data_IF_892564978587
#
_entry.id   IF_892564978587
#
_cell.length_a   1.000
_cell.length_b   1.000
_cell.length_c   1.000
_cell.angle_alpha   90.00
_cell.angle_beta   90.00
_cell.angle_gamma   90.00
#
_symmetry.space_group_name_H-M   'P 1'
#
loop_
_entity.id
_entity.type
_entity.pdbx_description
1 polymer ?
#
# COMPACT_ATOMS: atom_id res chain seq x y z
N UNK A 1 -9.19 -33.82 -7.94
CA UNK A 1 -9.02 -32.93 -9.02
C UNK A 1 -9.54 -31.24 -8.57
N UNK A 2 -10.88 -31.44 -8.27
CA UNK A 2 -11.35 -29.57 -7.48
C UNK A 2 -10.63 -29.11 -6.52
N UNK A 3 -9.90 -30.18 -5.05
CA UNK A 3 -9.86 -29.80 -4.10
C UNK A 3 -8.05 -28.31 -4.24
N UNK A 4 -7.59 -28.73 -5.41
CA UNK A 4 -6.04 -28.19 -5.95
C UNK A 4 -6.93 -26.56 -6.27
N UNK A 5 -8.01 -26.80 -7.47
CA UNK A 5 -7.87 -25.65 -8.00
C UNK A 5 -9.22 -24.54 -6.72
N UNK A 6 -9.47 -25.32 -5.85
CA UNK A 6 -10.44 -24.27 -4.41
C UNK A 6 -9.37 -23.95 -3.83
N UNK A 7 -7.67 -24.39 -3.58
CA UNK A 7 -7.10 -23.56 -2.43
C UNK A 7 -6.52 -22.43 -3.26
N UNK A 8 -6.41 -23.06 -4.43
CA UNK A 8 -5.42 -21.55 -5.32
C UNK A 8 -6.24 -20.30 -5.69
N UNK A 9 -7.17 -20.60 -6.01
CA UNK A 9 -8.87 -20.02 -5.81
C UNK A 9 -8.48 -18.88 -4.64
N UNK A 10 -8.56 -19.72 -3.39
CA UNK A 10 -8.49 -18.76 -2.16
C UNK A 10 -7.65 -18.33 -1.97
N UNK A 11 -6.24 -18.99 -1.81
CA UNK A 11 -5.28 -18.12 -2.00
C UNK A 11 -5.00 -16.36 -2.48
N UNK A 12 -5.55 -16.97 -4.14
CA UNK A 12 -5.80 -15.70 -5.13
C UNK A 12 -6.99 -14.98 -4.51
N UNK A 13 -7.70 -15.23 -3.89
CA UNK A 13 -8.66 -14.25 -2.84
C UNK A 13 -8.22 -13.31 -1.95
N UNK A 14 -7.22 -13.80 -1.45
CA UNK A 14 -7.05 -13.15 -0.11
C UNK A 14 -5.88 -12.32 -0.07
N UNK A 15 -4.82 -12.60 -1.52
CA UNK A 15 -4.47 -12.11 -2.18
C UNK A 15 -4.95 -10.52 -2.87
N UNK A 16 -5.87 -10.81 -2.89
CA UNK A 16 -6.95 -9.63 -3.96
C UNK A 16 -7.62 -8.78 -2.72
N UNK A 17 -7.64 -9.37 -1.76
CA UNK A 17 -8.02 -9.14 -0.34
C UNK A 17 -7.24 -7.92 0.06
N UNK A 18 -5.95 -8.11 0.24
CA UNK A 18 -4.78 -7.63 0.43
C UNK A 18 -4.84 -6.05 -0.52
N UNK A 19 -4.83 -6.24 -1.49
CA UNK A 19 -4.80 -5.09 -2.62
C UNK A 19 -6.14 -4.21 -2.29
N UNK A 20 -7.27 -4.87 -1.84
CA UNK A 20 -8.36 -3.83 -1.80
C UNK A 20 -8.44 -3.49 -0.75
N UNK A 21 -8.00 -3.85 0.43
CA UNK A 21 -8.31 -3.61 1.91
C UNK A 21 -9.78 -3.97 2.31
N UNK A 22 -10.43 -5.30 1.99
CA UNK A 22 -11.76 -5.55 2.06
C UNK A 22 -11.72 -6.89 2.82
N UNK A 23 -12.36 -7.19 4.03
CA UNK A 23 -12.36 -8.09 5.04
C UNK A 23 -12.90 -9.25 3.91
N UNK A 24 -12.59 -10.59 3.91
CA UNK A 24 -13.23 -11.46 3.50
C UNK A 24 -14.24 -12.11 4.82
N UNK A 25 -15.89 -12.28 4.10
CA UNK A 25 -16.96 -12.65 4.85
C UNK A 25 -16.41 -14.01 4.92
N UNK A 26 -16.39 -14.75 5.89
CA UNK A 26 -16.31 -16.00 6.08
C UNK A 26 -17.67 -16.89 5.54
N UNK A 27 -17.34 -18.06 4.67
CA UNK A 27 -18.59 -18.69 4.27
C UNK A 27 -17.99 -19.97 5.16
N UNK A 28 -17.26 -20.61 5.29
CA UNK A 28 -16.94 -21.72 6.25
C UNK A 28 -16.16 -21.81 7.45
N UNK A 29 -17.20 -22.06 8.66
CA UNK A 29 -16.05 -22.41 9.92
C UNK A 29 -15.66 -23.39 9.93
N UNK A 30 -14.80 -23.41 10.30
CA UNK A 30 -13.19 -24.52 11.14
C UNK A 30 -12.63 -25.10 10.32
N UNK A 31 -11.33 -23.81 10.38
CA UNK A 31 -10.06 -23.69 11.34
C UNK A 31 -9.31 -22.31 11.25
N UNK A 32 -9.14 -21.97 12.08
CA UNK A 32 -8.51 -20.32 12.10
C UNK A 32 -6.89 -20.64 11.30
N UNK A 33 -6.75 -20.29 10.05
CA UNK A 33 -5.76 -20.69 9.39
C UNK A 33 -4.47 -19.87 10.07
N UNK A 34 -3.20 -19.86 10.55
CA UNK A 34 -2.32 -18.59 10.55
C UNK A 34 -2.46 -17.84 9.42
N UNK A 35 -2.31 -17.87 8.38
CA UNK A 35 -2.25 -16.58 7.10
C UNK A 35 -3.61 -16.10 6.91
N UNK A 36 -4.84 -16.43 7.36
CA UNK A 36 -5.96 -15.64 7.38
C UNK A 36 -5.80 -14.44 8.59
N UNK A 37 -5.38 -14.79 10.02
CA UNK A 37 -5.24 -13.82 10.80
C UNK A 37 -4.03 -13.39 10.30
N UNK A 38 -3.04 -12.81 9.59
CA UNK A 38 -2.13 -11.93 8.88
C UNK A 38 -2.59 -11.81 8.19
N UNK A 39 -3.80 -11.88 7.22
CA UNK A 39 -4.08 -10.98 6.19
C UNK A 39 -5.32 -10.13 6.87
N UNK A 40 -5.85 -10.59 7.77
CA UNK A 40 -6.85 -9.67 8.61
C UNK A 40 -6.33 -8.40 9.67
N UNK A 41 -5.16 -8.88 10.04
CA UNK A 41 -4.63 -8.15 10.93
C UNK A 41 -3.84 -7.14 9.80
N UNK A 42 -3.21 -7.34 8.73
CA UNK A 42 -2.93 -6.78 8.11
C UNK A 42 -3.83 -5.34 7.22
N UNK A 43 -4.83 -5.67 7.11
CA UNK A 43 -6.13 -4.93 6.68
C UNK A 43 -6.56 -4.23 7.79
N UNK A 44 -6.47 -4.68 8.92
CA UNK A 44 -6.74 -3.92 10.14
C UNK A 44 -6.41 -2.82 10.89
N UNK A 45 -4.76 -2.68 10.34
CA UNK A 45 -3.52 -1.87 10.69
C UNK A 45 -2.73 -2.57 11.93
N UNK A 46 -3.16 -3.53 12.42
CA UNK A 46 -2.11 -4.56 13.62
C UNK A 46 -0.80 -5.11 13.24
N UNK A 47 -0.28 -4.34 12.73
CA UNK A 47 1.02 -4.07 11.92
C UNK A 47 1.97 -5.13 12.97
N UNK A 48 1.98 -4.75 14.14
CA UNK A 48 2.64 -5.18 15.44
C UNK A 48 2.60 -6.36 15.47
N UNK A 49 0.90 -7.09 15.42
CA UNK A 49 0.63 -8.51 15.32
C UNK A 49 1.18 -9.36 14.28
N UNK A 50 0.89 -8.90 13.41
CA UNK A 50 1.93 -9.63 12.40
C UNK A 50 3.53 -9.80 12.46
N UNK A 51 4.00 -8.76 12.93
CA UNK A 51 5.93 -8.64 12.94
C UNK A 51 5.93 -9.83 14.12
N UNK A 52 5.03 -9.97 15.16
CA UNK A 52 5.70 -10.32 16.48
C UNK A 52 5.22 -12.13 16.42
N UNK A 53 4.11 -12.50 15.27
CA UNK A 53 3.68 -13.85 15.53
C UNK A 53 5.02 -14.55 15.01
N UNK A 54 4.08 -15.99 15.07
CA UNK A 54 5.62 -17.55 15.45
C UNK A 54 5.98 -17.38 13.88
N UNK A 55 5.04 -16.90 12.85
CA UNK A 55 5.94 -17.14 11.21
C UNK A 55 6.48 -15.70 11.27
N UNK A 56 6.63 -14.55 11.51
CA UNK A 56 7.39 -13.62 11.44
C UNK A 56 8.91 -14.07 12.80
N UNK A 57 9.06 -14.64 13.49
CA UNK A 57 9.68 -14.81 14.40
C UNK A 57 10.42 -15.97 13.52
N UNK A 58 9.82 -17.28 12.73
CA UNK A 58 10.72 -18.09 11.89
C UNK A 58 11.38 -17.69 11.42
N UNK A 59 10.77 -16.82 10.06
CA UNK A 59 11.40 -16.00 8.91
C UNK A 59 12.45 -15.15 9.34
N UNK A 60 12.44 -14.08 10.27
CA UNK A 60 13.49 -13.03 10.78
C UNK A 60 14.98 -13.71 11.87
N UNK A 61 13.89 -15.31 12.16
CA UNK A 61 15.19 -16.22 13.16
C UNK A 61 15.12 -15.45 14.59
N UNK A 62 14.09 -15.07 15.17
CA UNK A 62 14.21 -13.90 16.28
C UNK A 62 14.86 -14.70 17.33
N UNK A 63 14.90 -15.79 17.69
CA UNK A 63 14.93 -16.96 18.69
C UNK A 63 16.11 -17.60 18.25
N UNK A 64 17.22 -17.27 17.65
CA UNK A 64 18.00 -18.01 17.05
C UNK A 64 19.48 -17.82 17.73
N UNK A 65 20.54 -18.84 17.98
CA UNK A 65 21.38 -18.85 19.01
C UNK A 65 22.66 -18.14 18.40
N UNK A 66 23.56 -17.69 19.45
CA UNK A 66 24.49 -17.19 18.80
C UNK A 66 25.60 -17.74 18.09
N UNK A 67 25.65 -19.00 18.07
CA UNK A 67 26.40 -19.64 17.27
C UNK A 67 26.17 -19.85 15.67
N UNK A 68 25.13 -19.61 15.20
CA UNK A 68 24.73 -19.92 13.81
C UNK A 68 25.79 -18.91 13.04
N UNK A 69 26.02 -19.51 12.17
CA UNK A 69 27.09 -18.73 11.03
C UNK A 69 26.41 -17.89 10.58
N UNK A 70 25.14 -17.61 10.27
CA UNK A 70 24.55 -16.18 10.25
C UNK A 70 24.57 -15.13 10.59
N UNK A 71 24.68 -15.61 11.74
CA UNK A 71 24.57 -14.31 13.32
C UNK A 71 25.55 -14.17 13.11
N UNK A 72 26.86 -14.38 13.25
CA UNK A 72 28.26 -14.41 13.31
C UNK A 72 29.15 -13.70 12.32
N UNK A 73 28.47 -14.19 10.66
CA UNK A 73 28.82 -12.92 9.20
C UNK A 73 27.47 -11.69 9.72
N UNK A 74 26.37 -11.51 9.99
CA UNK A 74 25.49 -10.63 10.09
C UNK A 74 26.64 -9.25 11.00
N UNK A 75 27.10 -9.58 12.27
CA UNK A 75 27.74 -9.06 13.56
C UNK A 75 28.97 -8.45 12.68
N UNK A 76 29.60 -9.45 11.89
CA UNK A 76 30.89 -9.28 11.17
C UNK A 76 30.82 -7.90 10.20
N UNK A 77 29.88 -7.85 9.51
CA UNK A 77 29.79 -7.33 8.27
C UNK A 77 28.30 -6.13 8.33
N UNK A 78 27.42 -6.33 8.86
CA UNK A 78 26.07 -5.64 9.03
C UNK A 78 25.21 -5.81 7.69
N UNK A 79 25.24 -6.85 7.08
CA UNK A 79 24.98 -7.24 6.28
C UNK A 79 23.53 -7.57 6.00
N UNK A 80 22.71 -6.77 6.22
CA UNK A 80 21.18 -7.07 6.59
C UNK A 80 20.83 -7.68 4.53
N UNK A 81 20.95 -7.39 3.73
CA UNK A 81 20.84 -7.91 2.65
C UNK A 81 21.02 -9.09 2.61
N UNK A 82 22.20 -10.15 2.77
CA UNK A 82 22.50 -11.64 2.88
C UNK A 82 21.81 -11.91 3.84
N UNK A 83 21.86 -11.61 5.08
CA UNK A 83 21.42 -12.16 6.33
C UNK A 83 19.51 -12.52 5.80
N UNK A 84 18.42 -11.27 5.81
CA UNK A 84 17.08 -11.59 5.39
C UNK A 84 16.74 -12.35 4.22
N UNK A 85 17.62 -12.03 2.99
CA UNK A 85 17.39 -13.10 1.65
C UNK A 85 17.77 -14.62 2.01
N UNK A 86 18.69 -15.04 3.31
CA UNK A 86 19.17 -16.45 3.26
C UNK A 86 17.71 -17.03 4.17
N UNK A 87 17.55 -16.31 5.01
CA UNK A 87 16.43 -16.26 5.83
C UNK A 87 15.13 -16.21 5.48
N UNK A 88 15.02 -15.60 4.21
CA UNK A 88 13.87 -15.92 3.61
C UNK A 88 13.40 -17.06 2.92
N UNK A 89 15.10 -17.23 2.16
CA UNK A 89 15.21 -18.79 1.45
C UNK A 89 15.60 -20.01 2.16
N UNK A 90 15.48 -19.94 2.89
CA UNK A 90 15.43 -21.28 4.64
C UNK A 90 13.90 -21.24 4.85
N UNK A 91 13.22 -20.18 4.77
CA UNK A 91 12.09 -20.14 5.11
C UNK A 91 11.07 -21.48 4.23
N UNK A 92 11.61 -20.40 3.08
CA UNK A 92 10.40 -21.60 1.72
C UNK A 92 11.09 -22.66 1.80
N UNK A 93 12.27 -23.07 1.98
CA UNK A 93 13.22 -24.69 1.79
C UNK A 93 12.89 -24.99 2.60
N UNK A 94 12.08 -24.89 3.60
CA UNK A 94 11.77 -25.55 4.82
C UNK A 94 11.14 -26.42 4.83
N UNK A 95 11.32 -27.50 4.39
CA UNK A 95 10.00 -29.07 3.99
C UNK A 95 10.10 -29.65 4.86
N UNK A 96 8.87 -30.17 5.13
CA UNK A 96 8.46 -31.48 5.61
C UNK A 96 8.88 -32.73 4.47
N UNK A 97 9.59 -33.21 5.16
CA UNK A 97 10.04 -34.66 3.60
C UNK A 97 8.82 -35.38 3.79
N UNK A 98 7.61 -35.45 4.34
CA UNK A 98 6.79 -37.00 4.49
C UNK A 98 5.16 -35.94 3.67
N UNK A 99 5.21 -35.47 2.75
CA UNK A 99 3.93 -34.56 2.17
C UNK A 99 3.77 -34.50 0.80
N UNK A 100 2.48 -35.42 0.80
CA UNK A 100 2.41 -35.62 -1.03
C UNK A 100 2.66 -35.02 -2.02
N UNK A 101 3.47 -35.08 -3.17
CA UNK A 101 3.61 -33.83 -4.21
C UNK A 101 2.17 -32.69 -4.46
N UNK A 102 1.14 -32.83 -3.84
CA UNK A 102 0.35 -31.84 -4.39
C UNK A 102 0.01 -30.90 -2.96
N UNK A 103 0.40 -31.95 -1.70
CA UNK A 103 0.21 -31.24 -0.22
C UNK A 103 1.75 -30.00 -0.13
N UNK A 104 2.67 -30.81 -1.06
CA UNK A 104 3.80 -29.57 -0.63
C UNK A 104 3.36 -28.25 -1.60
N UNK A 105 2.73 -28.28 -2.57
CA UNK A 105 2.65 -27.50 -3.57
C UNK A 105 1.21 -26.58 -2.80
N UNK A 106 0.44 -26.60 -1.99
CA UNK A 106 -0.29 -26.22 -1.20
C UNK A 106 0.43 -25.30 -0.18
N UNK A 107 1.30 -26.00 0.12
CA UNK A 107 2.08 -25.62 1.87
C UNK A 107 3.22 -24.36 1.13
N UNK A 108 3.59 -24.43 0.14
CA UNK A 108 4.66 -23.70 -0.63
C UNK A 108 4.02 -22.41 -0.97
N UNK A 109 2.52 -22.28 -1.58
CA UNK A 109 1.49 -21.35 -1.33
C UNK A 109 1.31 -20.34 -0.28
N UNK A 110 0.92 -21.29 0.78
CA UNK A 110 0.90 -20.63 2.15
C UNK A 110 2.33 -19.95 2.64
N UNK A 111 3.52 -20.66 2.46
CA UNK A 111 4.91 -20.00 3.06
C UNK A 111 4.97 -18.71 1.69
N UNK A 112 4.20 -18.68 0.59
CA UNK A 112 4.89 -16.97 -0.10
C UNK A 112 3.71 -16.52 0.28
N UNK A 113 2.20 -16.73 0.69
CA UNK A 113 1.37 -15.83 0.94
C UNK A 113 1.66 -15.19 2.42
N UNK A 114 1.91 -15.65 3.11
CA UNK A 114 3.00 -15.48 4.76
C UNK A 114 3.64 -14.21 4.73
N UNK A 115 5.00 -14.97 3.73
CA UNK A 115 6.20 -14.28 3.25
C UNK A 115 5.82 -12.94 2.99
N UNK A 116 5.02 -12.82 2.21
CA UNK A 116 4.20 -11.56 1.46
C UNK A 116 3.70 -10.74 2.45
N UNK A 117 2.97 -11.26 3.31
CA UNK A 117 2.30 -10.97 4.58
C UNK A 117 2.92 -9.70 5.37
N UNK A 118 4.28 -10.81 5.56
CA UNK A 118 5.67 -10.21 6.75
C UNK A 118 5.85 -8.88 5.97
N UNK A 119 6.27 -9.09 4.72
CA UNK A 119 6.99 -7.86 4.10
C UNK A 119 5.39 -6.70 3.46
N UNK A 120 4.52 -6.95 3.66
CA UNK A 120 3.57 -5.70 3.24
C UNK A 120 3.57 -5.22 5.08
N UNK A 121 3.46 -6.04 6.08
CA UNK A 121 3.51 -5.50 7.16
C UNK A 121 4.78 -4.24 7.39
N UNK A 122 5.86 -4.96 7.29
CA UNK A 122 6.96 -4.21 7.36
C UNK A 122 6.88 -2.44 6.46
N UNK A 123 6.88 -3.21 5.46
CA UNK A 123 6.19 -1.61 4.33
C UNK A 123 5.47 -0.82 5.36
N UNK A 124 4.14 -1.13 5.50
CA UNK A 124 2.82 -0.83 6.63
C UNK A 124 3.63 0.14 7.62
N UNK A 125 4.12 -0.75 8.46
CA UNK A 125 4.84 -0.12 9.61
C UNK A 125 5.65 0.90 9.57
N UNK A 126 6.60 0.89 8.08
CA UNK A 126 7.04 2.18 8.00
C UNK A 126 6.79 3.26 7.33
N UNK A 127 5.72 3.21 6.48
CA UNK A 127 4.69 4.33 6.16
C UNK A 127 4.15 4.75 7.37
N UNK A 128 3.19 4.18 8.57
CA UNK A 128 2.89 4.34 9.55
C UNK A 128 3.74 5.41 10.57
N UNK A 129 5.20 5.15 10.85
CA UNK A 129 5.61 5.82 11.41
C UNK A 129 6.41 6.98 10.92
N UNK A 130 6.22 7.10 9.43
CA UNK A 130 7.10 7.82 8.45
C UNK A 130 6.05 8.68 8.37
N UNK A 131 4.58 8.52 8.45
CA UNK A 131 3.78 9.29 7.59
C UNK A 131 2.46 9.52 8.30
N UNK A 132 1.77 8.59 8.95
CA UNK A 132 0.61 8.55 8.97
C UNK A 132 0.46 8.52 10.28
N UNK A 133 1.32 8.20 11.71
CA UNK A 133 0.83 8.28 12.90
C UNK A 133 -0.30 6.96 13.20
N UNK A 134 -0.28 6.03 14.25
CA UNK A 134 0.36 6.29 15.19
C UNK A 134 1.57 5.53 15.47
N UNK A 135 2.89 6.19 16.12
CA UNK A 135 3.94 5.23 16.56
C UNK A 135 3.84 4.13 16.62
N UNK A 136 4.27 3.55 16.27
CA UNK A 136 4.46 1.68 16.52
C UNK A 136 5.09 1.38 17.58
N UNK A 137 4.91 0.69 18.84
CA UNK A 137 5.24 0.07 19.65
C UNK A 137 5.84 -1.10 19.87
N UNK A 138 6.54 -1.38 18.64
CA UNK A 138 7.79 -2.33 18.06
C UNK A 138 8.70 -1.36 17.31
N UNK A 139 10.21 -1.39 17.27
CA UNK A 139 11.46 -1.10 16.84
C UNK A 139 11.83 -1.92 15.60
N UNK A 140 12.09 -1.48 14.48
CA UNK A 140 12.61 -2.58 13.33
C UNK A 140 13.94 -3.32 13.82
N UNK A 141 14.57 -2.90 14.49
CA UNK A 141 15.64 -3.89 14.96
C UNK A 141 15.05 -4.94 15.90
N UNK A 142 13.93 -4.73 16.98
CA UNK A 142 13.39 -6.06 17.76
C UNK A 142 12.67 -6.70 16.60
N UNK A 143 12.89 -6.63 15.28
CA UNK A 143 12.63 -8.18 14.13
C UNK A 143 13.86 -9.08 14.16
N UNK A 144 15.10 -8.57 14.72
CA UNK A 144 16.32 -9.02 14.56
C UNK A 144 16.61 -10.34 15.68
N UNK A 145 17.48 -11.23 15.59
CA UNK A 145 17.81 -11.88 16.82
C UNK A 145 18.19 -11.32 17.88
N UNK A 146 18.04 -11.16 19.03
CA UNK A 146 18.68 -10.80 20.38
C UNK A 146 19.76 -10.45 20.12
N UNK A 147 20.81 -11.31 19.86
CA UNK A 147 22.14 -10.76 20.14
C UNK A 147 22.71 -9.83 18.98
N UNK A 148 22.19 -10.00 17.84
CA UNK A 148 22.04 -8.81 16.81
C UNK A 148 21.85 -7.14 18.09
N UNK A 149 20.91 -7.01 18.28
CA UNK A 149 20.47 -6.39 19.43
C UNK A 149 20.97 -5.72 20.79
N UNK A 150 21.74 -6.96 20.80
CA UNK A 150 22.42 -6.68 22.33
C UNK A 150 24.08 -5.83 21.68
N UNK A 151 24.39 -6.30 20.18
CA UNK A 151 25.65 -5.98 20.26
C UNK A 151 25.33 -4.82 18.83
N UNK A 152 24.36 -4.42 18.05
CA UNK A 152 24.34 -3.63 16.95
C UNK A 152 23.63 -2.38 17.23
N UNK A 153 24.46 -1.10 17.26
CA UNK A 153 23.53 -0.32 17.54
C UNK A 153 22.07 0.39 16.46
N UNK A 154 20.95 0.83 17.00
CA UNK A 154 20.26 1.15 16.09
C UNK A 154 20.14 1.87 15.03
N UNK A 155 20.92 3.25 15.74
CA UNK A 155 21.34 4.62 14.95
C UNK A 155 22.37 3.58 13.85
N UNK A 156 23.19 3.22 14.28
CA UNK A 156 24.04 2.71 12.87
C UNK A 156 23.72 1.39 12.05
N UNK A 157 22.54 0.89 12.58
CA UNK A 157 21.38 0.03 11.90
C UNK A 157 20.96 1.03 10.51
N UNK A 158 20.00 1.58 11.36
CA UNK A 158 19.03 2.52 10.33
C UNK A 158 20.38 3.23 9.62
N UNK A 159 21.40 4.30 9.56
CA UNK A 159 22.35 4.58 8.75
C UNK A 159 22.73 3.44 7.56
N UNK A 160 23.02 2.09 8.31
CA UNK A 160 23.23 1.38 7.43
C UNK A 160 22.32 0.48 6.12
N UNK A 161 20.98 0.66 6.43
CA UNK A 161 20.03 0.82 5.89
C UNK A 161 19.70 1.54 4.78
N UNK A 162 19.49 3.16 5.14
CA UNK A 162 19.76 4.37 4.65
C UNK A 162 20.43 4.19 3.19
N UNK A 163 21.58 3.77 3.75
CA UNK A 163 23.20 3.47 2.52
C UNK A 163 22.49 2.66 1.50
N UNK A 164 22.17 1.47 2.19
CA UNK A 164 21.55 0.36 1.09
C UNK A 164 20.64 0.93 0.25
N UNK A 165 19.25 1.76 0.76
CA UNK A 165 18.49 2.54 0.01
C UNK A 165 18.44 3.13 -0.87
N UNK A 166 19.94 4.05 -0.88
CA UNK A 166 20.46 4.76 -1.65
C UNK A 166 21.13 4.29 -3.08
N UNK A 167 20.43 4.83 -4.06
CA UNK A 167 20.84 4.52 -5.59
C UNK A 167 21.24 5.32 -6.68
N UNK A 168 21.58 4.79 -7.82
CA UNK A 168 21.91 5.68 -8.93
C UNK A 168 22.80 7.13 -8.36
N UNK A 169 23.50 7.12 -7.33
CA UNK A 169 24.41 8.41 -6.45
C UNK A 169 23.61 9.45 -5.39
N UNK A 170 21.85 9.07 -5.57
CA UNK A 170 20.70 9.85 -4.92
C UNK A 170 20.90 9.19 -3.35
N UNK A 171 20.83 9.70 -2.80
CA UNK A 171 20.91 9.83 -0.81
C UNK A 171 19.29 9.98 -0.36
N UNK A 172 18.89 8.93 0.34
CA UNK A 172 17.93 9.07 1.24
C UNK A 172 17.77 9.92 2.19
N UNK A 173 17.16 10.70 2.52
CA UNK A 173 16.58 11.43 3.78
C UNK A 173 17.09 10.91 4.97
N UNK A 174 18.06 11.58 5.70
CA UNK A 174 18.77 11.61 6.90
C UNK A 174 17.86 11.02 7.64
N UNK A 175 17.06 11.94 7.88
CA UNK A 175 16.09 11.65 9.12
C UNK A 175 14.89 10.83 9.09
N UNK A 176 14.96 9.78 7.72
CA UNK A 176 13.90 8.63 7.68
C UNK A 176 14.16 8.04 9.00
N UNK A 177 12.88 7.45 9.65
CA UNK A 177 12.76 6.98 11.11
C UNK A 177 12.93 5.14 10.53
N UNK A 178 13.37 4.73 11.20
CA UNK A 178 13.38 2.73 11.41
C UNK A 178 13.08 2.38 9.59
N UNK A 179 14.19 3.12 8.68
CA UNK A 179 14.51 2.61 7.08
C UNK A 179 14.45 1.26 7.45
N UNK A 180 15.07 0.24 8.52
CA UNK A 180 15.39 -1.27 8.32
C UNK A 180 13.98 -1.86 7.96
N UNK A 181 12.68 -0.82 8.33
CA UNK A 181 11.44 -1.99 8.31
C UNK A 181 11.07 -1.81 6.87
N UNK A 182 11.65 -0.37 5.86
CA UNK A 182 11.18 -0.37 4.18
C UNK A 182 12.58 -0.90 3.71
N UNK A 183 14.07 -1.36 3.85
CA UNK A 183 14.89 -2.33 3.26
C UNK A 183 14.36 -3.86 3.62
N UNK A 184 13.78 -3.85 4.83
CA UNK A 184 13.14 -5.55 5.20
C UNK A 184 12.00 -5.61 3.70
N UNK A 185 11.16 -5.26 3.60
CA UNK A 185 10.49 -5.15 2.57
C UNK A 185 10.69 -4.96 1.22
N UNK A 186 11.95 -4.22 0.90
CA UNK A 186 12.47 -4.46 -0.03
C UNK A 186 13.30 -5.79 -0.47
N UNK A 187 14.04 -6.25 0.01
CA UNK A 187 15.34 -7.55 0.58
C UNK A 187 13.67 -8.84 -0.01
N UNK A 188 12.78 -8.81 0.79
CA UNK A 188 11.90 -10.30 0.67
C UNK A 188 10.93 -9.10 -0.91
N UNK A 189 10.51 -8.52 -1.39
CA UNK A 189 9.53 -8.71 -3.11
C UNK A 189 10.72 -8.16 -4.04
N UNK A 190 11.60 -7.74 -3.75
CA UNK A 190 12.57 -7.22 -4.73
C UNK A 190 13.74 -8.01 -5.32
N UNK A 191 14.21 -8.23 -3.95
CA UNK A 191 16.00 -8.85 -4.55
C UNK A 191 15.44 -10.07 -4.53
N UNK A 192 14.28 -10.81 -3.83
CA UNK A 192 13.72 -12.18 -3.88
C UNK A 192 12.45 -12.34 -4.54
N UNK A 193 11.99 -11.64 -5.65
CA UNK A 193 10.71 -11.60 -6.24
C UNK A 193 10.69 -12.77 -6.93
N UNK A 194 11.82 -13.71 -7.28
CA UNK A 194 11.84 -15.12 -8.05
C UNK A 194 11.11 -15.79 -7.02
N UNK A 195 10.83 -15.93 -5.63
CA UNK A 195 10.10 -16.72 -4.57
C UNK A 195 8.64 -16.65 -4.61
N UNK A 196 8.00 -15.32 -5.22
CA UNK A 196 6.61 -15.31 -5.47
C UNK A 196 6.16 -15.86 -6.97
N UNK A 197 6.75 -16.85 -7.49
CA UNK A 197 6.07 -17.73 -8.80
C UNK A 197 4.77 -17.43 -8.69
N UNK A 198 3.96 -18.05 -7.74
CA UNK A 198 2.85 -18.53 -7.76
C UNK A 198 2.23 -17.28 -7.57
N UNK A 199 2.13 -16.26 -6.89
CA UNK A 199 1.59 -15.35 -6.43
C UNK A 199 1.16 -14.04 -7.42
N UNK A 200 -0.17 -14.12 -8.05
CA UNK A 200 -0.30 -12.75 -8.54
C UNK A 200 -0.15 -11.32 -8.52
N UNK A 201 -0.15 -10.80 -7.16
CA UNK A 201 0.02 -9.59 -6.84
C UNK A 201 1.20 -9.42 -5.91
N UNK A 202 2.54 -10.37 -5.95
CA UNK A 202 3.83 -9.94 -5.43
C UNK A 202 4.15 -8.53 -6.28
N UNK A 203 4.09 -8.80 -7.26
CA UNK A 203 5.30 -7.19 -8.16
C UNK A 203 4.42 -5.80 -8.06
N UNK A 204 2.87 -6.56 -7.55
CA UNK A 204 2.06 -5.17 -7.33
C UNK A 204 2.84 -4.60 -5.71
N UNK A 205 3.30 -5.11 -5.06
CA UNK A 205 3.70 -4.95 -3.59
C UNK A 205 5.23 -4.55 -3.88
N UNK A 206 5.90 -4.93 -4.66
CA UNK A 206 6.95 -4.93 -4.48
C UNK A 206 7.67 -3.32 -5.53
N UNK A 207 6.22 -3.13 -6.55
CA UNK A 207 6.16 -1.40 -6.77
C UNK A 207 6.11 -1.04 -6.11
N UNK A 208 4.84 -0.71 -4.78
CA UNK A 208 4.80 -0.12 -3.78
C UNK A 208 6.07 0.42 -2.84
N UNK A 209 6.70 -0.46 -2.73
CA UNK A 209 8.00 -0.48 -2.36
C UNK A 209 9.10 -0.03 -2.96
N UNK A 210 9.14 -0.24 -4.44
CA UNK A 210 10.07 0.84 -5.06
C UNK A 210 9.45 2.14 -5.25
N UNK A 211 8.33 2.65 -4.91
CA UNK A 211 7.84 3.72 -5.17
C UNK A 211 8.46 4.54 -3.62
N UNK A 212 8.12 3.88 -2.46
CA UNK A 212 8.21 4.62 -1.04
C UNK A 212 9.79 4.33 -1.04
N UNK A 213 10.77 4.07 -1.79
CA UNK A 213 12.29 4.05 -2.00
C UNK A 213 12.07 5.55 -2.34
N UNK A 214 11.75 5.25 -3.74
CA UNK A 214 11.92 6.62 -4.30
C UNK A 214 11.44 7.79 -3.77
N UNK A 215 10.47 7.78 -2.88
CA UNK A 215 9.81 8.90 -1.85
C UNK A 215 10.86 9.27 -1.08
N UNK A 216 12.08 8.76 -0.61
CA UNK A 216 12.62 9.18 0.47
C UNK A 216 14.18 9.53 -0.22
N UNK A 217 14.22 8.93 -1.34
CA UNK A 217 15.22 9.76 -1.89
C UNK A 217 15.51 11.54 -2.30
N UNK A 218 16.38 12.26 -2.58
CA UNK A 218 16.17 13.27 -2.93
C UNK A 218 16.08 13.79 -4.18
N UNK A 219 16.46 12.90 -5.29
CA UNK A 219 16.09 13.03 -6.74
C UNK A 219 15.15 11.98 -6.98
N UNK A 220 14.66 12.00 -8.29
CA UNK A 220 14.44 10.68 -8.93
C UNK A 220 15.37 9.92 -9.48
N UNK A 221 15.69 8.47 -8.90
CA UNK A 221 16.14 7.57 -9.71
C UNK A 221 16.13 6.90 -11.05
N UNK A 222 16.70 6.36 -11.91
CA UNK A 222 16.57 6.34 -12.90
C UNK A 222 16.67 4.46 -13.17
N UNK A 223 17.02 3.76 -12.46
CA UNK A 223 17.08 2.41 -12.12
C UNK A 223 15.97 1.85 -11.54
N UNK A 224 15.37 2.83 -10.17
CA UNK A 224 14.07 2.69 -10.02
C UNK A 224 12.54 3.10 -10.86
N UNK A 225 13.07 4.26 -11.69
CA UNK A 225 11.95 4.08 -12.39
C UNK A 225 11.95 2.67 -13.69
N UNK A 226 12.94 2.40 -13.97
CA UNK A 226 12.52 1.34 -14.96
C UNK A 226 12.48 0.05 -14.66
N UNK A 227 12.52 -0.38 -12.89
CA UNK A 227 12.10 -1.54 -12.81
C UNK A 227 10.60 -1.12 -12.25
N UNK A 228 10.52 0.32 -12.07
CA UNK A 228 9.12 0.67 -11.17
C UNK A 228 7.66 0.19 -12.78
N UNK A 229 8.02 0.64 -13.91
CA UNK A 229 7.20 0.45 -15.28
C UNK A 229 7.39 -1.17 -15.88
N UNK A 230 8.73 -1.71 -15.58
CA UNK A 230 8.49 -3.28 -15.69
C UNK A 230 7.41 -3.85 -14.69
N UNK A 231 7.57 -4.19 -13.62
CA UNK A 231 6.80 -5.02 -12.84
C UNK A 231 5.47 -4.04 -13.41
N UNK A 232 4.72 -2.88 -13.85
CA UNK A 232 3.35 -2.96 -14.14
C UNK A 232 2.91 -3.10 -15.42
N UNK A 233 3.97 -3.38 -16.72
CA UNK A 233 3.80 -4.18 -17.36
C UNK A 233 3.66 -5.63 -17.08
N UNK A 234 4.13 -6.17 -16.90
CA UNK A 234 4.09 -7.58 -16.04
C UNK A 234 3.20 -7.98 -15.56
N UNK A 235 2.33 -7.25 -14.46
CA UNK A 235 0.94 -7.12 -13.93
C UNK A 235 0.06 -6.78 -14.31
N UNK A 236 -0.09 -6.05 -15.60
CA UNK A 236 -0.88 -6.00 -17.42
C UNK A 236 -1.59 -7.32 -17.47
N UNK A 237 -0.73 -8.11 -17.19
CA UNK A 237 -1.26 -9.79 -17.83
C UNK A 237 -1.65 -10.48 -16.83
N UNK A 238 -1.32 -10.10 -15.55
CA UNK A 238 -2.12 -11.00 -14.28
C UNK A 238 -3.43 -10.28 -13.60
N UNK A 239 -4.09 -9.71 -14.00
CA UNK A 239 -5.08 -8.55 -13.70
C UNK A 239 -6.07 -9.84 -14.09
N UNK A 240 -6.77 -9.85 -12.80
CA UNK A 240 -8.06 -10.32 -12.96
C UNK A 240 -9.70 -9.75 -13.58
N UNK A 241 -9.89 -10.37 -14.80
CA UNK A 241 -10.97 -9.20 -15.79
C UNK A 241 -12.47 -9.10 -14.95
N UNK A 242 -12.65 -9.56 -13.79
CA UNK A 242 -13.92 -9.19 -13.22
C UNK A 242 -13.89 -8.00 -12.53
N UNK A 243 -12.79 -7.91 -12.03
CA UNK A 243 -12.89 -6.63 -10.52
C UNK A 243 -12.60 -5.48 -11.17
N UNK A 244 -13.45 -4.27 -11.57
CA UNK A 244 -13.14 -3.28 -11.59
C UNK A 244 -12.77 -2.35 -10.44
N UNK A 245 -12.72 -2.52 -9.63
CA UNK A 245 -12.28 -1.97 -8.32
C UNK A 245 -10.68 -1.96 -7.81
N UNK A 246 -10.02 -3.18 -8.59
CA UNK A 246 -8.86 -3.75 -8.87
C UNK A 246 -8.34 -2.71 -10.46
N UNK A 247 -8.93 -2.63 -11.39
CA UNK A 247 -8.47 -2.26 -12.40
C UNK A 247 -8.50 -0.58 -12.23
N UNK A 248 -9.35 0.03 -11.02
CA UNK A 248 -9.09 1.27 -10.60
C UNK A 248 -7.97 1.36 -10.05
N UNK A 249 -7.51 0.36 -9.28
CA UNK A 249 -6.31 0.56 -8.34
C UNK A 249 -5.12 0.88 -9.03
N UNK A 250 -5.27 -0.25 -9.87
CA UNK A 250 -4.02 -0.27 -10.73
C UNK A 250 -3.71 1.21 -12.10
N UNK A 251 -4.77 1.81 -12.22
CA UNK A 251 -4.90 2.60 -12.97
C UNK A 251 -4.45 3.92 -12.11
N UNK A 252 -5.47 4.39 -11.24
CA UNK A 252 -4.43 5.13 -10.45
C UNK A 252 -3.11 5.01 -9.75
N UNK A 253 -3.06 3.78 -9.26
CA UNK A 253 -1.10 3.73 -9.16
C UNK A 253 -0.24 4.38 -10.13
N UNK A 254 -0.60 3.39 -11.17
CA UNK A 254 0.14 3.64 -12.33
C UNK A 254 0.48 5.30 -12.92
N UNK A 255 -0.91 5.69 -12.88
CA UNK A 255 -1.28 7.49 -13.07
C UNK A 255 -0.03 8.22 -12.18
N UNK A 256 -0.31 8.21 -10.83
CA UNK A 256 0.17 8.61 -9.86
C UNK A 256 2.32 8.52 -10.17
N UNK A 257 1.97 7.18 -10.42
CA UNK A 257 4.21 7.14 -11.40
C UNK A 257 4.01 7.92 -12.37
N UNK A 258 3.20 7.97 -13.32
CA UNK A 258 3.68 8.81 -13.98
C UNK A 258 3.60 10.05 -14.18
N UNK A 259 3.25 10.82 -12.72
CA UNK A 259 2.55 11.87 -12.50
C UNK A 259 3.81 12.44 -12.02
N UNK A 260 4.65 11.45 -10.88
CA UNK A 260 5.44 11.31 -10.20
C UNK A 260 6.50 11.77 -11.33
N UNK A 261 7.10 11.11 -12.16
CA UNK A 261 7.96 11.10 -13.26
C UNK A 261 7.83 12.40 -14.40
N UNK A 262 6.89 13.13 -14.36
CA UNK A 262 6.64 14.42 -15.10
C UNK A 262 5.89 13.78 -16.57
N UNK A 263 5.44 12.80 -16.72
CA UNK A 263 4.66 12.31 -17.68
C UNK A 263 3.37 12.42 -17.75
N UNK A 264 2.85 13.63 -17.48
CA UNK A 264 1.33 13.81 -16.91
C UNK A 264 0.45 13.55 -18.25
N UNK A 265 0.55 13.94 -19.06
CA UNK A 265 -0.53 13.11 -20.53
C UNK A 265 -0.35 11.61 -20.44
N UNK A 266 0.22 10.86 -19.70
CA UNK A 266 0.07 9.54 -19.38
C UNK A 266 -0.97 9.07 -18.37
N UNK A 267 0.19 9.97 -17.32
CA UNK A 267 -1.26 9.99 -15.92
C UNK A 267 -2.43 10.31 -16.47
N UNK A 268 -2.81 11.78 -16.73
CA UNK A 268 -4.02 11.86 -17.10
C UNK A 268 -4.95 10.74 -17.74
N UNK A 269 -4.67 10.04 -19.04
CA UNK A 269 -4.93 8.77 -19.58
C UNK A 269 -5.22 7.49 -18.76
N UNK A 270 -4.14 7.31 -17.93
CA UNK A 270 -4.54 6.62 -16.54
C UNK A 270 -5.85 6.99 -15.82
N UNK A 271 -5.58 8.52 -15.28
CA UNK A 271 -6.92 8.60 -14.20
C UNK A 271 -8.19 8.67 -15.26
N UNK A 272 -8.07 8.54 -16.51
CA UNK A 272 -9.56 8.67 -17.25
C UNK A 272 -9.98 7.27 -17.34
N UNK A 273 -9.12 6.64 -17.47
CA UNK A 273 -9.26 4.58 -17.30
C UNK A 273 -9.52 4.65 -15.75
N UNK A 274 -9.46 4.71 -14.72
CA UNK A 274 -9.93 4.72 -13.27
C UNK A 274 -10.91 5.32 -13.41
N UNK A 275 -11.03 6.57 -13.98
CA UNK A 275 -12.65 7.13 -13.61
C UNK A 275 -13.95 6.01 -14.52
N UNK A 276 -13.46 5.65 -15.78
CA UNK A 276 -14.36 4.82 -16.43
C UNK A 276 -14.80 3.56 -15.53
N UNK A 277 -13.66 3.39 -14.73
CA UNK A 277 -13.62 1.69 -14.24
C UNK A 277 -14.13 1.99 -12.63
N UNK A 278 -14.47 2.76 -12.23
CA UNK A 278 -14.97 3.19 -10.49
C UNK A 278 -16.53 3.84 -10.99
N UNK A 279 -16.43 4.16 -12.00
CA UNK A 279 -18.18 5.28 -11.95
C UNK A 279 -17.85 6.44 -11.56
N UNK A 280 -16.65 6.35 -10.73
CA UNK A 280 -16.75 8.37 -10.31
C UNK A 280 -16.26 9.28 -11.37
N UNK A 281 -17.56 10.41 -11.15
CA UNK A 281 -17.37 11.47 -12.39
C UNK A 281 -17.13 12.16 -11.91
N UNK A 282 -15.97 12.94 -12.24
CA UNK A 282 -15.07 14.56 -11.79
C UNK A 282 -15.13 15.12 -13.37
N UNK A 283 -14.27 16.58 -13.12
CA UNK A 283 -14.45 17.64 -14.08
C UNK A 283 -13.37 18.85 -13.20
N UNK A 284 -13.03 19.27 -14.15
CA UNK A 284 -12.51 20.39 -13.25
C UNK A 284 -12.78 22.12 -14.39
N UNK A 285 -13.67 22.53 -13.37
CA UNK A 285 -14.48 23.34 -13.70
C UNK A 285 -14.16 25.06 -12.98
N UNK A 286 -14.56 26.61 -14.04
CA UNK A 286 -14.27 27.43 -13.18
C UNK A 286 -15.81 28.13 -12.64
N UNK A 287 -15.69 28.80 -11.46
CA UNK A 287 -16.77 28.99 -10.71
C UNK A 287 -16.33 30.64 -9.77
N UNK A 288 -17.77 31.16 -9.90
CA UNK A 288 -17.01 32.39 -9.26
C UNK A 288 -17.66 32.33 -8.12
N UNK A 289 -16.87 32.84 -6.95
CA UNK A 289 -16.99 32.83 -5.29
C UNK A 289 -16.27 33.87 -4.49
N UNK A 290 -16.85 33.80 -3.57
CA UNK A 290 -16.13 34.70 -2.56
C UNK A 290 -15.65 33.71 -1.62
N UNK A 291 -14.38 34.06 -0.66
CA UNK A 291 -13.64 33.26 0.34
C UNK A 291 -14.07 34.24 2.01
N UNK A 292 -14.41 35.79 1.90
CA UNK A 292 -13.89 36.59 2.72
C UNK A 292 -15.77 36.76 3.15
N UNK A 293 -15.61 37.47 4.65
CA UNK A 293 -17.47 37.70 5.08
C UNK A 293 -17.45 39.36 4.42
N UNK A 294 -16.30 40.17 3.95
CA UNK A 294 -16.72 41.38 3.48
C UNK A 294 -16.24 41.53 2.27
N UNK A 295 -16.32 40.63 1.41
CA UNK A 295 -15.73 40.62 0.26
C UNK A 295 -17.11 41.00 -1.10
N UNK A 296 -16.88 42.43 -2.00
CA UNK A 296 -18.11 42.68 -2.44
C UNK A 296 -18.07 42.61 -3.44
N UNK A 297 -17.78 41.98 -4.50
CA UNK A 297 -17.17 41.06 -6.01
C UNK A 297 -16.97 39.80 -5.86
N UNK A 298 -17.13 38.83 -7.06
CA UNK A 298 -16.83 38.09 -6.70
C UNK A 298 -15.47 37.56 -7.86
N UNK A 299 -14.74 36.57 -7.34
CA UNK A 299 -13.66 35.68 -8.13
C UNK A 299 -13.49 34.71 -8.76
N UNK A 300 -12.71 34.27 -9.77
CA UNK A 300 -12.92 33.24 -10.76
C UNK A 300 -12.10 32.37 -9.56
N UNK A 301 -12.46 31.06 -9.40
CA UNK A 301 -11.98 30.24 -8.61
C UNK A 301 -11.65 28.57 -9.47
N UNK A 302 -10.76 27.88 -9.79
CA UNK A 302 -11.10 26.75 -10.22
C UNK A 302 -11.57 25.66 -8.81
N UNK A 303 -12.08 24.98 -9.75
CA UNK A 303 -13.29 23.78 -9.11
C UNK A 303 -13.12 22.70 -9.33
N UNK A 304 -12.38 21.59 -8.68
CA UNK A 304 -13.14 20.06 -9.37
C UNK A 304 -14.67 19.61 -8.35
N UNK A 305 -15.03 19.32 -9.56
CA UNK A 305 -16.75 18.75 -9.50
C UNK A 305 -16.90 17.51 -9.45
N UNK A 306 -17.15 16.45 -8.64
CA UNK A 306 -16.81 14.87 -8.19
C UNK A 306 -18.49 14.39 -7.62
N UNK A 307 -18.63 13.69 -8.22
CA UNK A 307 -19.80 12.92 -8.33
C UNK A 307 -19.62 11.22 -8.26
N UNK A 308 -19.80 10.74 -6.89
CA UNK A 308 -19.94 9.12 -6.89
C UNK A 308 -21.30 8.47 -7.89
N UNK A 309 -21.07 7.53 -8.28
CA UNK A 309 -21.97 6.79 -9.39
C UNK A 309 -22.98 6.03 -8.12
N UNK A 310 -24.35 6.88 -8.01
CA UNK A 310 -25.76 6.60 -7.37
C UNK A 310 -25.85 4.39 -7.47
N UNK A 311 -25.18 3.90 -6.36
CA UNK A 311 -26.09 2.24 -6.60
C UNK A 311 -26.61 2.31 -5.68
N UNK A 312 -27.52 1.50 -5.72
CA UNK A 312 -28.88 1.63 -4.86
C UNK A 312 -29.04 0.46 -3.82
N UNK A 313 -27.71 0.61 -2.98
CA UNK A 313 -27.41 0.58 -1.87
C UNK A 313 -27.12 1.28 -1.14
N UNK A 314 -28.63 1.75 -0.35
CA UNK A 314 -29.09 2.90 0.47
C UNK A 314 -29.89 2.42 1.79
N UNK A 315 -29.16 1.28 2.50
CA UNK A 315 -29.92 0.95 3.66
C UNK A 315 -29.16 1.11 4.87
N UNK A 316 -27.79 1.70 5.04
CA UNK A 316 -27.37 1.51 6.08
C UNK A 316 -26.29 3.16 6.53
N UNK A 317 -27.08 3.86 6.65
CA UNK A 317 -26.85 5.19 6.44
C UNK A 317 -26.76 5.29 8.69
N UNK A 318 -26.77 4.14 9.77
CA UNK A 318 -26.71 4.13 10.75
C UNK A 318 -26.05 3.98 11.54
N UNK A 319 -25.10 3.01 10.72
CA UNK A 319 -23.93 2.15 11.48
C UNK A 319 -22.37 3.08 11.45
N UNK A 320 -22.22 4.32 10.19
CA UNK A 320 -20.56 5.04 9.76
C UNK A 320 -20.69 5.67 10.36
N UNK A 321 -21.34 6.34 11.00
CA UNK A 321 -21.16 7.53 11.60
C UNK A 321 -20.36 7.89 12.79
N UNK A 322 -19.85 6.43 13.63
CA UNK A 322 -18.28 6.69 14.48
C UNK A 322 -17.30 6.51 14.03
N UNK A 323 -16.65 6.93 12.84
CA UNK A 323 -15.61 6.93 12.59
C UNK A 323 -14.81 7.71 11.85
N UNK A 324 -15.58 8.97 11.58
CA UNK A 324 -15.05 10.07 10.36
C UNK A 324 -14.30 11.25 11.58
N UNK A 325 -13.49 11.71 11.08
CA UNK A 325 -13.19 12.60 11.81
C UNK A 325 -14.01 13.88 11.97
N UNK A 326 -13.69 14.56 13.07
CA UNK A 326 -14.74 15.76 13.40
C UNK A 326 -14.11 16.95 12.49
N UNK A 327 -15.58 17.40 11.91
CA UNK A 327 -14.79 18.28 10.67
C UNK A 327 -14.59 20.35 11.63
N UNK A 328 -13.16 20.07 11.49
CA UNK A 328 -12.57 21.05 12.45
C UNK A 328 -13.10 22.51 11.59
N UNK A 329 -14.18 23.35 12.40
CA UNK A 329 -14.54 24.58 11.48
C UNK A 329 -13.79 26.05 12.03
N UNK A 330 -13.22 26.60 11.19
CA UNK A 330 -12.69 27.29 10.36
C UNK A 330 -12.35 28.71 11.76
N UNK A 331 -14.02 29.31 12.18
CA UNK A 331 -13.91 29.98 13.12
C UNK A 331 -13.52 31.45 13.08
N UNK A 332 -12.94 31.82 11.67
CA UNK A 332 -12.45 32.65 11.50
C UNK A 332 -13.66 33.98 11.42
N UNK A 333 -13.13 35.27 11.66
CA UNK A 333 -13.48 36.57 11.73
C UNK A 333 -13.81 37.58 10.09
N UNK A 334 -13.01 36.99 9.64
CA UNK A 334 -13.01 37.35 7.89
C UNK A 334 -13.52 36.45 6.70
N UNK A 335 -12.38 34.99 6.76
CA UNK A 335 -13.15 33.83 6.23
C UNK A 335 -14.25 33.11 6.35
N UNK A 336 -15.41 32.96 5.31
CA UNK A 336 -15.93 32.20 5.19
C UNK A 336 -15.91 30.67 5.20
N UNK A 337 -16.53 30.11 6.44
CA UNK A 337 -16.82 28.57 6.64
C UNK A 337 -16.25 27.24 4.99
N UNK A 338 -16.99 27.78 4.35
CA UNK A 338 -17.30 27.60 2.75
C UNK A 338 -17.67 28.87 1.71
N UNK A 339 -16.82 27.99 0.82
CA UNK A 339 -16.70 29.09 -0.37
C UNK A 339 -18.00 29.41 -0.85
N UNK A 340 -18.39 30.73 -1.35
CA UNK A 340 -20.46 30.89 -1.23
C UNK A 340 -20.19 30.94 -2.92
N UNK A 341 -20.57 30.53 -3.58
CA UNK A 341 -20.45 30.25 -5.29
C UNK A 341 -21.76 31.13 -5.55
N UNK A 342 -21.78 31.94 -6.52
CA UNK A 342 -22.51 32.64 -7.50
C UNK A 342 -23.13 32.13 -8.14
N UNK A 343 -24.42 32.11 -8.66
CA UNK A 343 -25.42 31.41 -9.05
C UNK A 343 -25.04 31.75 -10.49
N UNK A 344 -24.87 30.88 -11.48
CA UNK A 344 -24.77 31.16 -12.86
C UNK A 344 -26.07 31.23 -13.51
N UNK A 345 -26.84 32.45 -13.85
CA UNK A 345 -28.25 32.51 -14.15
C UNK A 345 -27.93 32.48 -15.90
N UNK A 346 -28.01 31.46 -16.80
CA UNK A 346 -27.78 31.05 -18.04
C UNK A 346 -26.94 30.97 -19.16
N UNK A 347 -25.90 29.94 -19.02
CA UNK A 347 -25.33 29.12 -19.81
C UNK A 347 -25.74 28.31 -20.36
N UNK A 348 -26.02 28.07 -21.83
CA UNK A 348 -26.83 27.33 -22.72
C UNK A 348 -25.82 25.83 -22.95
N UNK A 349 -26.96 25.11 -22.31
CA UNK A 349 -25.92 23.40 -22.11
C UNK A 349 -25.33 23.21 -23.56
N UNK A 350 -23.82 23.27 -22.88
CA UNK A 350 -22.95 22.82 -23.41
C UNK A 350 -23.06 21.19 -23.65
N UNK A 351 -23.79 20.44 -23.95
CA UNK A 351 -23.90 19.14 -24.83
C UNK A 351 -22.87 18.04 -24.28
N UNK A 352 -22.16 18.02 -23.30
CA UNK A 352 -21.51 17.01 -22.43
C UNK A 352 -22.26 16.65 -20.68
N UNK A 353 -23.20 15.58 -21.22
CA UNK A 353 -24.11 15.50 -20.31
C UNK A 353 -23.49 14.47 -18.82
N UNK A 354 -23.21 15.54 -17.88
CA UNK A 354 -22.98 15.21 -17.05
C UNK A 354 -23.33 16.09 -15.48
N UNK A 355 -24.45 15.68 -15.03
CA UNK A 355 -25.27 16.49 -14.01
C UNK A 355 -24.46 16.66 -12.80
N UNK A 356 -23.30 17.35 -12.78
CA UNK A 356 -22.50 18.17 -11.76
C UNK A 356 -23.01 19.31 -11.43
N UNK A 357 -23.22 19.66 -10.35
CA UNK A 357 -23.67 20.66 -9.84
C UNK A 357 -22.64 21.38 -8.83
N UNK A 358 -21.74 22.28 -9.38
CA UNK A 358 -20.60 23.12 -8.17
C UNK A 358 -21.38 23.31 -6.96
N UNK A 359 -22.64 23.45 -6.88
CA UNK A 359 -23.73 23.92 -5.73
C UNK A 359 -24.30 22.61 -4.91
N UNK A 360 -23.97 21.67 -5.47
CA UNK A 360 -24.96 21.02 -4.98
C UNK A 360 -23.64 19.28 -5.04
N UNK A 361 -22.85 19.20 -3.95
CA UNK A 361 -21.78 18.23 -4.18
C UNK A 361 -22.13 17.23 -2.87
N UNK A 362 -22.33 15.72 -3.37
CA UNK A 362 -23.03 15.13 -2.39
C UNK A 362 -21.80 14.37 -2.16
N UNK A 363 -21.93 13.78 -0.75
CA UNK A 363 -20.66 13.10 -0.35
C UNK A 363 -20.25 12.16 -1.00
N UNK A 364 -18.62 11.76 -1.42
CA UNK A 364 -18.14 10.81 -1.96
C UNK A 364 -18.41 9.75 -1.52
N UNK A 365 -18.50 8.15 -1.75
CA UNK A 365 -18.27 6.86 -1.31
C UNK A 365 -16.62 7.10 -0.51
N UNK A 366 -16.83 6.61 0.98
CA UNK A 366 -15.50 6.14 1.19
C UNK A 366 -14.84 4.94 0.71
N UNK A 367 -14.46 4.66 -0.24
CA UNK A 367 -13.13 4.09 -0.73
C UNK A 367 -12.00 4.02 -0.61
N UNK A 368 -11.63 3.40 0.24
CA UNK A 368 -10.35 3.52 1.30
C UNK A 368 -9.04 3.39 -0.15
N UNK A 369 -9.34 4.13 -1.03
CA UNK A 369 -8.20 3.13 -2.26
C UNK A 369 -6.41 3.54 -2.03
N UNK A 370 -6.55 4.61 -0.21
CA UNK A 370 -4.92 5.17 -0.92
C UNK A 370 -4.05 5.71 0.33
N UNK A 371 -4.34 4.06 0.67
CA UNK A 371 -3.12 4.12 2.26
C UNK A 371 -1.73 3.92 1.65
N UNK A 372 -1.22 3.54 0.18
CA UNK A 372 0.17 4.15 -0.36
C UNK A 372 0.61 5.68 -1.31
N UNK A 373 -0.95 6.50 -1.50
CA UNK A 373 -1.12 7.09 -2.71
C UNK A 373 -1.16 8.36 -2.05
N UNK A 374 -1.00 8.84 -1.12
CA UNK A 374 -1.07 10.03 -0.50
C UNK A 374 0.32 10.54 -0.06
N UNK A 375 1.03 10.04 0.25
CA UNK A 375 2.19 10.02 1.34
C UNK A 375 3.68 10.01 0.76
#
# INVERSE_FOLDING_TARGET
>A
MDSSNNTANYIEKLEWSLILGNSIQEEQENSSNSTETLVSNIINGLYKECLTCNIAKQIFGTELSAEDDCIKKFVENLDVNAYISKRTKEYISSDLPELESQQQQHHQLFRQLNLLCIAIACLNAFVQISWTGPNLDLESHDLLPTIIREKCNTDELNKKALEILSVDGEETYHLTPQALYLLISRIILVENEQIFTDLKTSLWWAQRVLFIQQRILDNVAGSLHDLMFQYFKTLESKLPSTNLDIYTRYYIELGLLYHYYGQDSLGVDCFLKAQKSSGFQWKITGALGKRTKFQTFDVSQLLIVANSADSKESQDENTTKKNLPDNLILNDDTLLEKIEFSKQDGQKDDKDNTDLDPHNQKNLKNKWYLTYLVY
#
